data_IF_872772924515
#
_entry.id   IF_872772924515
#
_cell.length_a   1.000
_cell.length_b   1.000
_cell.length_c   1.000
_cell.angle_alpha   90.00
_cell.angle_beta   90.00
_cell.angle_gamma   90.00
#
_symmetry.space_group_name_H-M   'P 1'
#
loop_
_entity.id
_entity.type
_entity.pdbx_description
1 polymer ?
#
# COMPACT_ATOMS: atom_id res chain seq x y z
N UNK A 1 -10.71 17.38 28.41
CA UNK A 1 -10.26 17.89 27.01
C UNK A 1 -8.45 17.24 27.31
N UNK A 2 -7.88 16.75 26.38
CA UNK A 2 -6.64 16.01 26.49
C UNK A 2 -5.80 17.44 26.32
N UNK A 3 -4.97 18.09 26.35
CA UNK A 3 -4.36 19.51 25.90
C UNK A 3 -3.06 18.51 25.79
N UNK A 4 -2.70 17.95 26.05
CA UNK A 4 -1.05 17.49 24.96
C UNK A 4 -1.64 16.80 23.33
N UNK A 5 -2.83 16.61 23.29
CA UNK A 5 -3.44 15.87 22.29
C UNK A 5 -3.89 17.64 21.27
N UNK A 6 -4.19 18.14 21.63
CA UNK A 6 -4.90 19.64 21.06
C UNK A 6 -3.62 20.50 20.77
N UNK A 7 -2.33 20.28 21.84
CA UNK A 7 -0.62 20.84 21.25
C UNK A 7 -0.26 20.30 20.08
N UNK A 8 -0.10 18.89 20.16
CA UNK A 8 0.26 17.67 18.93
C UNK A 8 -0.86 18.48 17.78
N UNK A 9 -2.37 18.63 17.63
CA UNK A 9 -3.19 19.08 16.68
C UNK A 9 -2.73 20.33 15.92
N UNK A 10 -1.92 21.27 16.92
CA UNK A 10 -1.79 22.77 16.44
C UNK A 10 -0.42 22.58 15.61
N UNK A 11 0.59 21.63 16.08
CA UNK A 11 2.08 21.48 15.45
C UNK A 11 1.66 21.08 13.97
N UNK A 12 0.60 19.80 13.65
CA UNK A 12 -0.02 19.54 12.95
C UNK A 12 -0.27 20.18 11.63
N UNK A 13 -1.15 21.25 12.17
CA UNK A 13 -1.68 22.11 11.25
C UNK A 13 -0.75 23.04 11.04
N UNK A 14 -0.05 23.20 11.66
CA UNK A 14 0.81 24.29 11.40
C UNK A 14 1.98 23.55 10.03
N UNK A 15 2.30 22.31 10.24
CA UNK A 15 2.90 21.66 9.15
C UNK A 15 1.77 21.58 8.18
N UNK A 16 0.94 20.82 8.03
CA UNK A 16 -0.01 20.82 6.89
C UNK A 16 -0.39 22.01 6.25
N UNK A 17 -0.38 23.80 6.80
CA UNK A 17 0.17 24.68 6.08
C UNK A 17 1.48 25.18 4.99
N UNK A 18 2.49 24.44 5.38
CA UNK A 18 3.38 24.62 4.71
C UNK A 18 3.59 24.18 3.18
N UNK A 19 4.77 24.90 2.23
CA UNK A 19 4.37 24.59 1.24
C UNK A 19 4.78 23.09 0.39
N UNK A 20 5.50 22.85 1.44
CA UNK A 20 6.06 21.55 1.53
C UNK A 20 5.08 20.37 1.49
N UNK A 21 4.53 20.64 2.45
CA UNK A 21 2.99 20.14 2.74
C UNK A 21 2.06 19.40 1.64
N UNK A 22 1.86 20.41 0.84
CA UNK A 22 1.39 20.57 -0.74
C UNK A 22 2.12 19.73 -1.69
N UNK A 23 3.33 19.93 -1.80
CA UNK A 23 4.17 18.98 -2.57
C UNK A 23 4.55 17.47 -2.08
N UNK A 24 4.48 17.17 -0.84
CA UNK A 24 4.37 15.86 -0.03
C UNK A 24 2.71 15.15 -0.93
N UNK A 25 1.56 16.24 -0.48
CA UNK A 25 0.09 15.49 -0.74
C UNK A 25 0.02 15.12 -2.05
N UNK A 26 1.02 15.92 -3.14
CA UNK A 26 1.24 15.48 -4.74
C UNK A 26 2.04 14.19 -5.18
N UNK A 27 2.87 14.07 -4.00
CA UNK A 27 3.92 12.98 -4.60
C UNK A 27 2.71 11.63 -3.51
N UNK A 28 1.90 11.64 -2.75
CA UNK A 28 1.00 10.89 -2.34
C UNK A 28 0.31 9.84 -3.57
N UNK A 29 -0.16 11.04 -4.23
CA UNK A 29 -1.23 10.85 -5.38
C UNK A 29 -0.52 10.04 -6.30
N UNK A 30 0.59 10.90 -7.15
CA UNK A 30 1.80 9.79 -8.13
C UNK A 30 1.81 8.86 -7.38
N UNK A 31 2.57 8.33 -6.40
CA UNK A 31 2.79 7.06 -5.78
C UNK A 31 1.34 5.86 -5.85
N UNK A 32 0.91 6.36 -5.34
CA UNK A 32 -1.03 5.66 -5.56
C UNK A 32 -1.08 5.17 -6.60
N UNK A 33 -1.11 6.50 -7.74
CA UNK A 33 -1.59 5.96 -9.15
C UNK A 33 -0.34 4.73 -10.07
N UNK A 34 0.80 5.41 -9.54
CA UNK A 34 2.12 4.41 -10.29
C UNK A 34 1.78 2.92 -9.46
N UNK A 35 1.63 2.84 -8.22
CA UNK A 35 1.20 1.62 -7.90
C UNK A 35 -0.23 0.71 -8.26
N UNK A 36 -1.01 1.37 -8.28
CA UNK A 36 -2.42 1.07 -9.27
C UNK A 36 -2.29 0.50 -10.62
N UNK A 37 -1.18 1.37 -11.11
CA UNK A 37 -1.18 1.24 -12.66
C UNK A 37 -0.09 -0.49 -12.90
N UNK A 38 0.84 -0.81 -11.51
CA UNK A 38 1.66 -1.61 -11.47
C UNK A 38 0.83 -3.05 -11.22
N UNK A 39 -0.24 -2.94 -10.85
CA UNK A 39 -1.42 -3.87 -10.46
C UNK A 39 -2.58 -4.38 -11.91
N UNK A 40 -2.91 -3.06 -12.07
CA UNK A 40 -3.66 -3.04 -13.62
C UNK A 40 -2.52 -3.66 -14.55
N UNK A 41 -1.33 -3.21 -14.73
CA UNK A 41 -0.19 -3.74 -16.11
C UNK A 41 -0.55 -5.52 -15.69
N UNK A 42 -0.46 -5.62 -14.13
CA UNK A 42 -0.25 -7.52 -13.90
C UNK A 42 -1.78 -8.04 -14.07
N UNK A 43 -2.43 -7.54 -14.27
CA UNK A 43 -3.84 -8.24 -14.69
C UNK A 43 -4.34 -8.16 -13.74
N UNK A 44 -4.15 -7.55 -12.20
CA UNK A 44 -5.50 -7.58 -11.30
C UNK A 44 -5.88 -6.29 -11.23
N UNK A 45 -7.87 -6.56 -11.01
CA UNK A 45 -9.01 -5.78 -10.88
C UNK A 45 -8.63 -4.29 -9.63
N UNK A 46 -7.93 -3.15 -10.15
CA UNK A 46 -8.15 -1.79 -9.21
C UNK A 46 -9.60 -1.61 -9.13
N UNK A 47 -10.59 -1.50 -8.41
CA UNK A 47 -11.89 -0.97 -8.19
C UNK A 47 -11.22 0.68 -8.63
N UNK A 48 -12.48 0.74 -9.81
CA UNK A 48 -12.68 2.17 -10.53
C UNK A 48 -11.49 2.12 -11.55
N UNK A 49 -10.83 1.86 -11.80
CA UNK A 49 -9.39 1.27 -12.88
C UNK A 49 -8.92 2.55 -12.47
N UNK A 50 -8.44 2.70 -11.36
CA UNK A 50 -7.03 3.79 -11.06
C UNK A 50 -7.54 4.38 -9.63
N UNK A 51 -6.86 5.50 -9.47
CA UNK A 51 -7.48 6.22 -7.99
C UNK A 51 -6.92 7.75 -8.50
N UNK A 52 -7.81 8.45 -7.78
CA UNK A 52 -7.40 10.08 -7.54
C UNK A 52 -6.88 10.68 -6.02
N UNK A 53 -6.78 9.60 -5.24
CA UNK A 53 -6.26 10.39 -4.07
C UNK A 53 -5.24 9.17 -3.09
N UNK A 54 -5.46 8.74 -1.99
CA UNK A 54 -3.80 8.09 -1.45
C UNK A 54 -3.75 6.25 -1.21
N UNK A 55 -5.07 6.37 -1.49
CA UNK A 55 -5.22 4.60 -1.42
C UNK A 55 -5.96 4.16 -3.03
N UNK A 56 -5.93 3.20 -3.25
CA UNK A 56 -6.99 1.90 -3.91
C UNK A 56 -6.76 0.83 -3.44
N UNK A 57 -7.88 0.20 -4.24
CA UNK A 57 -8.59 -1.20 -3.64
C UNK A 57 -8.10 -2.44 -5.03
N UNK A 58 -7.77 -3.46 -4.67
CA UNK A 58 -7.28 -4.10 -5.48
C UNK A 58 -8.09 -5.83 -5.09
N UNK A 59 -9.23 -6.06 -6.46
CA UNK A 59 -9.83 -7.02 -6.10
C UNK A 59 -9.14 -8.38 -6.48
N UNK A 60 -9.30 -9.49 -6.40
CA UNK A 60 -9.01 -10.96 -6.64
C UNK A 60 -10.16 -12.00 -6.68
N UNK A 61 -10.80 -11.40 -7.00
CA UNK A 61 -12.15 -12.20 -7.24
C UNK A 61 -11.72 -13.12 -8.47
N UNK A 62 -11.09 -12.57 -9.57
CA UNK A 62 -11.13 -13.06 -10.88
C UNK A 62 -10.19 -14.08 -10.97
N UNK A 63 -8.99 -13.86 -10.14
CA UNK A 63 -8.01 -14.34 -9.78
C UNK A 63 -8.19 -15.71 -8.89
N UNK A 64 -9.15 -15.89 -7.95
CA UNK A 64 -9.83 -17.05 -7.28
C UNK A 64 -9.07 -16.94 -6.01
N UNK A 65 -8.44 -15.67 -5.74
CA UNK A 65 -7.54 -15.69 -4.42
C UNK A 65 -8.67 -14.79 -3.08
N UNK A 66 -8.26 -14.71 -1.87
CA UNK A 66 -9.07 -14.22 -1.27
C UNK A 66 -8.03 -12.65 -0.41
N UNK A 67 -8.90 -12.29 0.25
CA UNK A 67 -8.15 -10.46 0.75
C UNK A 67 -7.28 -11.49 2.00
N UNK A 68 -7.83 -12.55 2.52
CA UNK A 68 -7.29 -12.68 4.05
C UNK A 68 -5.71 -13.60 3.72
N UNK A 69 -5.61 -14.43 2.14
CA UNK A 69 -4.25 -15.22 2.15
C UNK A 69 -3.29 -14.22 1.73
N UNK A 70 -3.99 -13.28 0.80
CA UNK A 70 -2.85 -11.98 0.33
C UNK A 70 -2.61 -11.10 1.15
N UNK A 71 -3.32 -11.11 2.72
CA UNK A 71 -2.78 -10.29 3.70
C UNK A 71 -1.81 -11.43 4.53
N UNK A 72 -2.16 -12.65 4.57
CA UNK A 72 -0.72 -13.07 4.86
C UNK A 72 0.46 -13.26 4.42
N UNK A 73 0.43 -13.51 2.49
CA UNK A 73 1.81 -13.47 2.75
C UNK A 73 2.07 -12.55 2.41
N UNK A 74 2.03 -11.21 1.96
CA UNK A 74 2.13 -10.01 2.07
C UNK A 74 3.21 -9.87 3.91
N UNK A 75 2.17 -10.01 4.68
CA UNK A 75 2.51 -10.10 6.05
C UNK A 75 3.66 -10.81 5.89
N UNK A 76 4.05 -12.06 5.46
CA UNK A 76 4.96 -12.64 5.85
C UNK A 76 6.67 -12.08 4.98
N UNK A 77 6.05 -11.36 3.95
CA UNK A 77 7.51 -10.93 3.62
C UNK A 77 7.55 -9.61 3.78
N UNK A 78 7.05 -9.12 5.59
CA UNK A 78 6.95 -8.02 5.41
C UNK A 78 6.54 -6.36 5.14
N UNK A 79 5.85 -7.00 4.23
CA UNK A 79 4.62 -6.04 3.43
C UNK A 79 3.09 -5.70 4.51
N UNK A 80 3.02 -4.80 5.33
CA UNK A 80 1.54 -4.60 5.87
C UNK A 80 0.84 -4.24 5.34
N UNK A 81 -0.39 -4.58 4.83
CA UNK A 81 -1.79 -4.40 4.36
C UNK A 81 -2.76 -4.06 4.72
N UNK A 82 -4.01 -4.07 4.32
CA UNK A 82 -5.20 -4.74 5.30
C UNK A 82 -6.30 -5.34 4.05
N UNK A 83 -6.62 -6.37 4.62
CA UNK A 83 -7.38 -7.19 3.34
C UNK A 83 -9.10 -6.17 4.15
N UNK A 84 -9.56 -6.15 2.52
CA UNK A 84 -11.01 -4.76 2.75
C UNK A 84 -11.68 -5.87 1.40
N UNK A 85 -13.22 -5.53 2.14
CA UNK A 85 -14.47 -5.89 1.13
C UNK A 85 -14.39 -5.12 0.03
N UNK A 86 -14.61 -5.75 -1.53
CA UNK A 86 -15.07 -5.36 -2.28
C UNK A 86 -16.13 -5.62 -3.14
N UNK A 87 -16.84 -4.04 -3.99
CA UNK A 87 -18.32 -4.47 -4.21
C UNK A 87 -18.72 -5.55 -5.01
N UNK A 88 -19.64 -5.81 -4.30
CA UNK A 88 -20.27 -7.49 -4.65
C UNK A 88 -19.07 -8.93 -3.68
N UNK A 89 -18.75 -9.03 -3.03
CA UNK A 89 -17.90 -9.17 -2.45
C UNK A 89 -18.56 -11.09 -2.12
N UNK A 90 -18.20 -11.80 -2.65
CA UNK A 90 -18.15 -13.33 -2.67
C UNK A 90 -18.06 -13.60 -0.74
N UNK A 91 -16.72 -13.34 -0.66
CA UNK A 91 -16.21 -13.63 1.24
C UNK A 91 -17.05 -13.22 1.88
N UNK A 92 -17.30 -13.50 3.40
CA UNK A 92 -17.74 -13.02 4.76
C UNK A 92 -16.45 -11.88 5.08
N UNK A 93 -17.02 -10.70 5.88
CA UNK A 93 -15.90 -9.58 6.10
C UNK A 93 -14.79 -10.49 6.85
N UNK A 94 -14.87 -11.29 7.22
CA UNK A 94 -13.36 -11.88 7.90
C UNK A 94 -12.18 -12.76 7.00
N UNK A 95 -13.00 -12.63 5.57
CA UNK A 95 -12.15 -13.55 4.71
C UNK A 95 -11.79 -12.41 3.73
N UNK A 96 -12.82 -11.74 3.31
CA UNK A 96 -13.24 -10.68 1.71
C UNK A 96 -12.48 -10.89 0.86
N UNK A 97 -12.47 -10.47 -0.63
CA UNK A 97 -11.82 -10.67 -1.86
C UNK A 97 -10.85 -9.27 -2.19
N UNK A 98 -10.09 -8.61 -1.25
CA UNK A 98 -9.47 -7.71 -1.65
C UNK A 98 -8.68 -7.21 -0.61
N UNK A 99 -7.36 -5.97 -1.25
CA UNK A 99 -7.06 -5.87 -0.46
C UNK A 99 -6.69 -4.64 -0.53
N UNK A 100 -6.26 -3.13 0.87
CA UNK A 100 -6.38 -1.73 0.10
C UNK A 100 -5.27 -1.47 0.73
N UNK A 101 -4.43 -0.70 -0.21
CA UNK A 101 -3.14 0.04 -0.32
C UNK A 101 -2.70 1.42 -0.54
N UNK A 102 -2.14 1.78 0.33
CA UNK A 102 -2.26 3.50 0.70
C UNK A 102 -0.56 3.95 0.82
N UNK A 103 -0.45 5.08 0.09
CA UNK A 103 1.26 5.43 -0.15
C UNK A 103 1.35 6.68 0.83
N UNK A 104 0.52 7.10 2.12
CA UNK A 104 1.14 8.48 2.74
C UNK A 104 2.42 7.82 3.62
N UNK A 105 2.22 6.62 4.28
CA UNK A 105 3.12 5.76 4.82
C UNK A 105 4.66 6.09 4.56
N UNK A 106 4.67 5.56 3.31
CA UNK A 106 5.40 4.76 2.44
C UNK A 106 6.61 6.34 1.35
N UNK A 107 5.46 7.29 1.61
CA UNK A 107 6.04 8.46 1.13
C UNK A 107 6.86 9.51 2.03
N UNK A 108 6.22 9.63 3.15
CA UNK A 108 6.62 10.52 4.30
C UNK A 108 8.22 9.45 4.91
N UNK A 109 8.23 8.37 4.04
CA UNK A 109 9.97 7.77 4.53
C UNK A 109 10.40 8.45 3.25
N UNK A 110 10.28 8.87 1.94
CA UNK A 110 11.01 9.46 1.00
C UNK A 110 10.65 8.47 -0.21
N UNK A 111 9.77 7.84 -0.64
CA UNK A 111 9.72 7.04 -1.59
C UNK A 111 8.81 7.79 -2.62
N UNK A 112 9.42 8.05 -3.60
CA UNK A 112 9.03 8.37 -4.73
C UNK A 112 8.05 6.65 -5.98
N UNK A 113 7.72 7.53 -6.90
CA UNK A 113 7.20 6.67 -7.96
C UNK A 113 8.11 5.57 -8.37
N UNK A 114 9.47 5.57 -8.69
CA UNK A 114 10.31 4.40 -9.09
C UNK A 114 9.84 3.33 -7.78
N UNK A 115 9.96 3.70 -6.33
CA UNK A 115 10.29 2.84 -4.92
C UNK A 115 9.18 1.96 -5.33
N UNK A 116 7.64 3.16 -5.57
CA UNK A 116 6.33 2.57 -5.66
C UNK A 116 5.91 1.45 -6.36
N UNK A 117 6.64 1.80 -7.49
CA UNK A 117 6.58 0.47 -8.58
C UNK A 117 7.28 -0.75 -8.33
N UNK A 118 7.91 -0.80 -7.77
CA UNK A 118 9.17 -1.93 -7.52
C UNK A 118 8.31 -2.35 -6.24
N UNK A 119 7.62 -1.97 -5.32
CA UNK A 119 6.82 -2.41 -4.56
C UNK A 119 5.49 -2.95 -4.96
N UNK A 120 5.26 -2.37 -5.33
CA UNK A 120 3.57 -3.13 -5.96
C UNK A 120 4.52 -4.47 -6.78
N UNK A 121 5.22 -3.81 -7.43
CA UNK A 121 5.85 -5.69 -8.56
C UNK A 121 6.36 -6.28 -7.77
N UNK A 122 6.94 -5.90 -6.26
CA UNK A 122 7.01 -7.00 -5.19
C UNK A 122 5.82 -7.80 -4.76
N UNK A 123 4.74 -7.00 -4.46
CA UNK A 123 3.39 -7.25 -4.06
C UNK A 123 2.83 -8.28 -5.24
N UNK A 124 3.35 -8.07 -6.53
CA UNK A 124 2.28 -8.98 -7.79
C UNK A 124 3.32 -10.01 -7.51
N UNK A 125 4.20 -10.21 -7.29
CA UNK A 125 5.01 -11.41 -7.56
C UNK A 125 5.15 -12.32 -6.28
N UNK A 126 4.43 -11.82 -5.10
CA UNK A 126 3.82 -12.62 -3.87
C UNK A 126 2.72 -13.51 -4.10
N UNK A 127 1.80 -12.67 -5.07
CA UNK A 127 0.44 -12.60 -5.42
C UNK A 127 0.31 -13.69 -6.41
N UNK A 128 1.09 -13.82 -7.44
CA UNK A 128 1.42 -14.75 -8.50
C UNK A 128 1.92 -15.78 -8.31
N UNK A 129 2.67 -15.67 -7.61
CA UNK A 129 3.63 -16.88 -6.68
C UNK A 129 2.35 -18.07 -5.63
N UNK A 130 0.90 -17.81 -5.47
CA UNK A 130 0.19 -18.15 -4.58
C UNK A 130 0.87 -17.99 -3.10
N UNK A 131 2.06 -17.17 -2.59
CA UNK A 131 2.46 -16.98 -1.27
C UNK A 131 3.37 -18.38 -1.63
N UNK A 132 4.64 -18.76 -2.44
CA UNK A 132 5.77 -19.26 -2.67
C UNK A 132 6.62 -18.81 -1.74
N UNK A 133 6.95 -19.83 -0.58
CA UNK A 133 8.25 -19.30 0.50
C UNK A 133 9.28 -19.02 0.11
N UNK A 134 9.87 -18.99 -1.27
CA UNK A 134 10.98 -18.54 -1.85
C UNK A 134 11.05 -17.12 -2.27
N UNK A 135 9.86 -16.70 -3.08
CA UNK A 135 9.26 -15.73 -3.62
C UNK A 135 9.66 -14.72 -2.59
N UNK A 136 8.14 -15.29 -1.45
CA UNK A 136 8.50 -14.39 -0.17
C UNK A 136 9.50 -13.61 1.07
N UNK A 137 10.54 -15.08 0.80
CA UNK A 137 11.82 -14.51 1.17
C UNK A 137 12.57 -13.49 0.71
N UNK A 138 12.70 -13.76 -0.45
CA UNK A 138 13.42 -12.54 -1.56
C UNK A 138 12.72 -11.33 -1.85
N UNK A 139 11.46 -11.30 -1.86
CA UNK A 139 10.63 -10.14 -1.26
C UNK A 139 10.97 -9.39 -0.06
N UNK A 140 10.95 -10.12 1.18
CA UNK A 140 11.42 -9.57 2.49
C UNK A 140 12.46 -9.29 2.57
N UNK A 141 13.44 -9.89 1.95
CA UNK A 141 14.94 -9.57 1.49
C UNK A 141 14.99 -7.73 1.24
N UNK A 142 14.11 -8.17 -0.10
CA UNK A 142 13.97 -6.48 -0.92
C UNK A 142 13.06 -5.71 -0.05
N UNK A 143 12.15 -5.91 0.53
CA UNK A 143 11.79 -4.89 1.64
C UNK A 143 12.19 -4.40 2.62
N UNK A 144 13.00 -5.27 3.18
CA UNK A 144 13.94 -4.88 4.58
C UNK A 144 15.54 -3.47 3.96
N UNK A 145 15.80 -3.86 2.84
CA UNK A 145 16.72 -3.52 2.14
C UNK A 145 16.11 -1.87 2.06
N UNK A 146 15.69 -1.75 1.18
CA UNK A 146 14.64 -0.53 1.04
C UNK A 146 14.03 0.06 2.32
N UNK A 147 13.88 -0.47 3.30
CA UNK A 147 13.62 -0.27 4.83
C UNK A 147 14.50 0.78 5.54
N UNK A 148 15.77 -0.22 5.22
CA UNK A 148 16.92 0.64 5.79
C UNK A 148 17.40 1.70 5.08
N UNK A 149 17.52 2.14 4.04
CA UNK A 149 17.62 2.89 2.52
C UNK A 149 17.02 3.89 3.32
N UNK A 150 15.52 3.96 3.72
CA UNK A 150 14.31 5.13 3.74
C UNK A 150 13.75 5.22 5.06
N UNK A 151 14.78 5.75 5.86
CA UNK A 151 14.18 4.78 7.55
C UNK A 151 13.25 6.16 8.06
N UNK A 152 12.61 5.81 9.26
CA UNK A 152 11.26 6.12 9.46
C UNK A 152 11.54 7.50 10.40
N UNK A 153 12.86 7.53 10.51
CA UNK A 153 13.18 8.58 11.35
C UNK A 153 14.82 9.03 10.98
N UNK A 154 15.10 10.06 10.78
CA UNK A 154 16.22 10.80 10.04
C UNK A 154 16.63 12.15 10.76
#
# INVERSE_FOLDING_TARGET
PLMHVIAAKAIAFKEAMLPEFKTYQQQVIKNAQAMAKVFMDRGYDVISKGTDDHLFLVSFIEAGLTGKEVDIWLGDANITVNKNAVPNDPQSPFVTSGIRVGTPAVTTRGFKEEECIQLASWMCDVVDSRGDAAVISTVKAKAMAICQRLPVYA
#
